data_IF_458473562545
#
_entry.id   IF_458473562545
#
_cell.length_a   1.000
_cell.length_b   1.000
_cell.length_c   1.000
_cell.angle_alpha   90.00
_cell.angle_beta   90.00
_cell.angle_gamma   90.00
#
_symmetry.space_group_name_H-M   'P 1'
#
loop_
_entity.id
_entity.type
_entity.pdbx_description
1 polymer ?
#
# COMPACT_ATOMS: atom_id res chain seq x y z
N UNK A 1 -55.04 34.21 11.92
CA UNK A 1 -53.50 34.49 13.43
C UNK A 1 -53.67 33.83 14.16
N UNK A 2 -52.81 33.22 14.49
CA UNK A 2 -52.51 31.96 15.53
C UNK A 2 -51.36 32.51 16.46
N UNK A 3 -51.06 32.34 17.69
CA UNK A 3 -50.44 32.48 18.49
C UNK A 3 -48.98 31.80 18.26
N UNK A 4 -48.04 32.80 18.52
CA UNK A 4 -46.49 31.85 18.51
C UNK A 4 -46.11 31.48 20.21
N UNK A 5 -45.98 30.48 20.35
CA UNK A 5 -45.53 30.09 21.54
C UNK A 5 -44.04 30.24 21.55
N UNK A 6 -43.54 30.43 22.47
CA UNK A 6 -42.17 30.50 22.60
C UNK A 6 -41.82 29.39 23.48
N UNK A 7 -41.48 28.91 23.08
CA UNK A 7 -40.43 27.63 24.16
C UNK A 7 -38.80 27.77 24.07
N UNK A 8 -38.44 28.57 25.04
CA UNK A 8 -36.95 28.58 24.93
C UNK A 8 -36.51 27.26 25.00
N UNK A 9 -35.54 26.99 24.33
CA UNK A 9 -34.41 25.28 24.29
C UNK A 9 -33.02 26.13 23.96
N UNK A 10 -32.26 26.53 24.95
CA UNK A 10 -31.15 26.25 24.62
C UNK A 10 -30.53 25.69 23.65
N UNK A 11 -30.46 25.90 22.32
CA UNK A 11 -29.73 25.07 21.11
C UNK A 11 -28.45 25.51 21.21
N UNK A 12 -27.35 25.02 21.82
CA UNK A 12 -26.01 24.93 21.44
C UNK A 12 -26.15 24.50 19.94
N UNK A 13 -25.30 24.70 19.18
CA UNK A 13 -25.11 24.14 18.00
C UNK A 13 -24.38 22.80 18.30
N UNK A 14 -25.14 21.85 18.01
CA UNK A 14 -24.07 20.92 17.96
C UNK A 14 -23.18 21.06 16.66
N UNK A 15 -22.12 21.31 16.82
CA UNK A 15 -21.07 21.14 15.89
C UNK A 15 -21.01 19.86 15.93
N UNK A 16 -21.30 18.87 14.27
CA UNK A 16 -21.18 17.60 14.00
C UNK A 16 -19.92 17.71 13.31
N UNK A 17 -18.70 17.64 14.33
CA UNK A 17 -16.78 17.43 13.58
C UNK A 17 -17.51 16.19 13.15
N UNK A 18 -17.52 16.45 11.50
CA UNK A 18 -17.15 15.53 10.13
C UNK A 18 -16.14 14.80 10.85
N UNK A 19 -16.59 13.46 11.39
CA UNK A 19 -15.45 12.38 12.44
C UNK A 19 -14.78 12.34 10.73
N UNK A 20 -13.61 12.40 10.69
CA UNK A 20 -12.67 12.32 9.36
C UNK A 20 -12.95 10.76 9.62
N UNK A 21 -12.77 10.36 8.54
CA UNK A 21 -12.90 8.26 8.41
C UNK A 21 -11.59 7.87 7.79
N UNK A 22 -10.77 7.58 8.15
CA UNK A 22 -9.44 6.79 8.14
C UNK A 22 -9.52 5.18 7.88
N UNK A 23 -10.44 4.86 6.72
CA UNK A 23 -10.66 3.70 6.89
C UNK A 23 -9.64 2.40 6.35
N UNK A 24 -9.75 1.10 7.01
CA UNK A 24 -8.78 0.56 6.74
C UNK A 24 -9.63 -0.76 5.98
N UNK A 25 -8.50 -0.78 5.19
CA UNK A 25 -8.69 -2.20 4.30
C UNK A 25 -7.30 -3.30 4.63
N UNK A 26 -6.97 -4.10 3.61
CA UNK A 26 -5.67 -5.21 3.75
C UNK A 26 -5.62 -5.58 2.28
N UNK A 27 -4.64 -6.21 2.35
CA UNK A 27 -4.38 -6.72 0.69
C UNK A 27 -3.88 -8.25 0.57
N UNK A 28 -3.95 -9.23 -0.68
CA UNK A 28 -3.69 -10.19 -0.87
C UNK A 28 -2.66 -10.98 -0.28
N UNK A 29 -1.77 -9.93 -0.86
CA UNK A 29 -0.06 -10.10 0.01
C UNK A 29 -0.40 -10.56 1.61
N UNK A 30 -0.76 -10.24 2.26
CA UNK A 30 -1.00 -11.06 3.51
C UNK A 30 -1.67 -12.13 4.04
N UNK A 31 -1.71 -12.54 2.77
CA UNK A 31 -2.48 -14.26 2.41
C UNK A 31 -1.44 -15.08 2.01
N UNK A 32 -0.18 -14.25 1.33
CA UNK A 32 1.05 -14.88 0.88
C UNK A 32 0.88 -14.69 -0.77
N UNK A 33 -0.29 -14.05 -1.42
CA UNK A 33 -0.24 -13.94 -2.60
C UNK A 33 0.66 -12.74 -3.59
N UNK A 34 1.70 -13.21 -3.91
CA UNK A 34 2.43 -12.50 -4.48
C UNK A 34 2.39 -12.78 -6.28
N UNK A 35 1.71 -13.56 -7.22
CA UNK A 35 1.63 -13.96 -8.14
C UNK A 35 1.00 -14.34 -8.55
N UNK A 36 -0.24 -13.89 -9.36
CA UNK A 36 -1.71 -13.90 -9.81
C UNK A 36 -1.60 -15.77 -9.79
N UNK A 37 -0.85 -16.61 -10.38
CA UNK A 37 -0.61 -17.61 -10.90
C UNK A 37 0.61 -18.45 -9.88
N UNK A 38 0.45 -18.86 -8.58
CA UNK A 38 0.93 -19.56 -7.85
C UNK A 38 0.34 -20.45 -7.24
N UNK A 39 0.62 -21.77 -7.37
CA UNK A 39 0.81 -23.21 -6.71
C UNK A 39 -0.26 -23.34 -5.46
N UNK A 40 0.65 -22.10 -4.71
CA UNK A 40 0.15 -21.85 -3.32
C UNK A 40 -0.38 -20.83 -2.55
N UNK A 41 -1.31 -20.16 -4.11
CA UNK A 41 -2.26 -19.43 -3.25
C UNK A 41 -3.28 -19.60 -2.97
N UNK A 42 -3.86 -19.39 -1.48
CA UNK A 42 -5.22 -19.34 -1.27
C UNK A 42 -6.24 -19.18 -2.74
N UNK A 43 -7.57 -19.72 -2.44
CA UNK A 43 -8.35 -19.42 -3.12
C UNK A 43 -8.64 -18.01 -2.96
N UNK A 44 -9.11 -16.99 -4.14
CA UNK A 44 -9.18 -15.53 -4.04
C UNK A 44 -10.87 -15.61 -2.37
N UNK A 45 -11.66 -16.43 -3.27
CA UNK A 45 -13.14 -16.29 -1.79
C UNK A 45 -12.30 -16.62 -0.98
N UNK A 46 -11.43 -17.55 -0.39
CA UNK A 46 -10.83 -17.56 0.89
C UNK A 46 -10.38 -16.61 1.50
N UNK A 47 -9.25 -15.43 0.58
CA UNK A 47 -8.73 -14.78 1.14
C UNK A 47 -10.09 -13.40 0.99
N UNK A 48 -11.13 -13.22 0.74
CA UNK A 48 -12.08 -12.18 0.73
C UNK A 48 -12.88 -12.89 2.00
N UNK A 49 -13.06 -14.23 2.17
CA UNK A 49 -13.82 -14.55 3.59
C UNK A 49 -13.08 -13.71 4.65
N UNK A 50 -12.13 -14.59 4.58
CA UNK A 50 -11.37 -13.89 5.93
C UNK A 50 -10.78 -12.95 6.22
N UNK A 51 -10.84 -11.62 4.90
CA UNK A 51 -10.75 -10.43 5.34
C UNK A 51 -11.81 -9.69 5.93
N UNK A 52 -13.24 -10.11 5.85
CA UNK A 52 -14.05 -10.04 5.95
C UNK A 52 -14.34 -10.25 7.44
N UNK A 53 -14.01 -11.67 7.79
CA UNK A 53 -14.03 -11.96 9.00
C UNK A 53 -13.36 -11.40 10.18
N UNK A 54 -12.03 -11.00 9.61
CA UNK A 54 -10.75 -10.28 10.29
C UNK A 54 -11.89 -8.84 11.00
N UNK A 55 -12.69 -8.25 10.17
CA UNK A 55 -12.96 -7.34 10.36
C UNK A 55 -12.70 -5.86 9.27
N UNK A 56 -11.98 -6.30 8.08
CA UNK A 56 -11.72 -5.08 7.00
C UNK A 56 -13.01 -4.97 6.50
N UNK A 57 -13.41 -3.45 5.93
CA UNK A 57 -14.30 -3.58 5.12
C UNK A 57 -13.61 -3.21 3.14
N UNK A 58 -12.35 -3.39 3.56
CA UNK A 58 -11.84 -2.77 1.90
C UNK A 58 -10.76 -3.86 1.72
N UNK A 59 -10.60 -4.45 0.40
CA UNK A 59 -9.28 -4.82 0.08
C UNK A 59 -8.73 -4.62 -1.24
N UNK A 60 -7.94 -4.78 -1.43
CA UNK A 60 -6.83 -4.68 -2.84
C UNK A 60 -7.37 -5.59 -4.01
N UNK A 61 -7.06 -5.36 -5.20
CA UNK A 61 -7.55 -6.28 -6.17
C UNK A 61 -5.81 -7.40 -6.01
N UNK A 62 -4.89 -7.43 -5.40
CA UNK A 62 -3.71 -8.32 -5.31
C UNK A 62 -2.98 -7.81 -6.83
N UNK A 63 -2.61 -9.39 -7.18
CA UNK A 63 -1.53 -9.12 -8.18
C UNK A 63 -2.84 -9.94 -9.50
N UNK A 64 -3.09 -9.00 -10.51
CA UNK A 64 -4.18 -8.85 -11.91
C UNK A 64 -4.03 -10.41 -12.24
N UNK A 65 -5.01 -10.67 -12.14
CA UNK A 65 -5.47 -12.41 -12.58
C UNK A 65 -5.34 -13.13 -11.47
N UNK A 66 -5.38 -12.54 -9.88
CA UNK A 66 -5.46 -13.67 -9.03
C UNK A 66 -7.33 -13.74 -8.66
N UNK A 67 -7.44 -12.76 -8.49
CA UNK A 67 -9.33 -12.33 -8.12
C UNK A 67 -9.77 -12.40 -10.01
N UNK A 68 -10.82 -12.36 -10.05
CA UNK A 68 -11.61 -12.65 -11.41
C UNK A 68 -11.93 -11.47 -12.14
N UNK A 69 -11.16 -11.29 -13.50
CA UNK A 69 -11.45 -9.65 -13.83
C UNK A 69 -12.78 -9.73 -14.17
N UNK A 70 -13.27 -10.52 -14.04
CA UNK A 70 -15.01 -10.51 -14.47
C UNK A 70 -15.89 -9.86 -13.63
N UNK A 71 -16.55 -8.34 -14.01
CA UNK A 71 -17.50 -7.88 -12.71
C UNK A 71 -17.96 -8.08 -12.33
N UNK A 72 -18.82 -8.97 -13.07
CA UNK A 72 -20.09 -9.89 -12.82
C UNK A 72 -19.80 -11.20 -11.76
N UNK A 73 -18.76 -11.57 -11.83
CA UNK A 73 -18.04 -12.24 -10.84
C UNK A 73 -17.62 -11.34 -9.28
N UNK A 74 -16.64 -11.18 -9.77
CA UNK A 74 -15.84 -10.34 -8.80
C UNK A 74 -17.00 -9.32 -7.90
N UNK A 75 -18.06 -8.17 -8.55
CA UNK A 75 -18.29 -7.30 -7.73
C UNK A 75 -19.34 -8.06 -6.75
N UNK A 76 -20.13 -9.04 -7.04
CA UNK A 76 -21.43 -9.80 -5.87
C UNK A 76 -20.63 -10.70 -4.84
N UNK A 77 -18.95 -10.75 -4.90
CA UNK A 77 -18.71 -11.60 -4.37
C UNK A 77 -18.38 -10.52 -3.04
N UNK A 78 -17.62 -9.59 -3.75
CA UNK A 78 -17.14 -8.23 -2.65
C UNK A 78 -18.45 -8.17 -1.71
N UNK A 79 -19.66 -7.52 -2.38
CA UNK A 79 -21.16 -7.12 -2.32
C UNK A 79 -21.02 -8.15 -1.13
N UNK A 80 -21.51 -9.18 -1.34
CA UNK A 80 -22.40 -10.15 -0.10
C UNK A 80 -21.06 -10.67 1.13
N UNK A 81 -19.90 -9.87 1.14
CA UNK A 81 -19.56 -9.90 2.08
C UNK A 81 -18.71 -8.62 2.84
N UNK A 82 -19.82 -7.52 2.10
CA UNK A 82 -19.93 -6.27 2.64
C UNK A 82 -17.97 -5.87 2.65
N UNK A 83 -17.55 -6.02 1.65
CA UNK A 83 -15.97 -5.57 0.96
C UNK A 83 -16.46 -4.62 -0.03
N UNK A 84 -15.56 -3.44 0.08
CA UNK A 84 -14.93 -2.81 -1.34
C UNK A 84 -13.87 -2.96 -2.07
N UNK A 85 -13.72 -3.11 -2.97
CA UNK A 85 -12.25 -3.10 -3.50
C UNK A 85 -11.22 -1.57 -3.47
N UNK A 86 -10.66 -1.10 -3.19
CA UNK A 86 -9.98 0.50 -2.34
C UNK A 86 -8.94 0.42 -3.29
N UNK A 87 -7.99 -0.53 -4.25
CA UNK A 87 -7.24 0.44 -4.67
C UNK A 87 -6.21 -1.50 -5.86
N UNK A 88 -5.56 -1.23 -6.23
CA UNK A 88 -5.07 -2.40 -6.53
C UNK A 88 -3.31 -1.84 -7.19
N UNK A 89 -2.56 -2.98 -7.14
CA UNK A 89 -1.01 -2.75 -7.53
C UNK A 89 -0.22 -2.81 -8.59
N UNK A 90 0.39 -2.29 -8.85
CA UNK A 90 1.03 -2.76 -10.37
C UNK A 90 2.89 -2.92 -9.95
N UNK A 91 2.97 -4.21 -9.49
CA UNK A 91 3.91 -4.66 -9.07
C UNK A 91 4.87 -5.31 -10.15
N UNK A 92 5.47 -4.24 -10.74
CA UNK A 92 6.06 -5.01 -12.12
C UNK A 92 7.87 -4.56 -12.08
N UNK A 93 8.47 -4.79 -13.12
CA UNK A 93 10.03 -4.38 -13.50
C UNK A 93 9.64 -3.18 -14.25
N UNK A 94 9.50 -1.96 -13.71
CA UNK A 94 9.48 -0.33 -14.55
C UNK A 94 11.46 -0.37 -14.32
N UNK A 95 12.12 -0.88 -14.04
CA UNK A 95 13.58 -0.70 -14.36
C UNK A 95 13.85 -1.35 -15.71
N UNK A 96 13.36 -2.22 -16.30
CA UNK A 96 13.72 -3.06 -16.98
C UNK A 96 12.56 -2.77 -18.69
N UNK A 97 13.86 -2.30 -19.64
CA UNK A 97 13.11 -2.20 -20.73
C UNK A 97 12.41 -3.01 -21.60
N UNK A 98 13.17 -4.23 -21.30
CA UNK A 98 12.71 -5.42 -21.62
C UNK A 98 11.37 -6.24 -21.11
N UNK A 99 11.06 -5.72 -20.44
CA UNK A 99 9.51 -6.26 -19.50
C UNK A 99 8.79 -4.88 -19.66
N UNK A 100 8.59 -3.93 -20.94
CA UNK A 100 7.69 -2.89 -20.87
C UNK A 100 6.36 -3.48 -21.21
N UNK A 101 6.33 -4.41 -22.16
CA UNK A 101 4.77 -4.59 -22.90
C UNK A 101 4.56 -5.25 -21.54
N UNK A 102 4.37 -6.20 -20.60
CA UNK A 102 3.68 -7.16 -19.64
C UNK A 102 3.84 -5.93 -18.49
N UNK A 103 4.37 -4.83 -17.88
CA UNK A 103 4.27 -3.93 -17.78
C UNK A 103 2.69 -2.93 -18.02
N UNK A 104 2.94 -2.71 -18.88
CA UNK A 104 1.49 -1.69 -19.99
C UNK A 104 0.71 -2.86 -19.30
N UNK A 105 0.44 -3.84 -19.97
CA UNK A 105 -0.51 -4.78 -20.33
C UNK A 105 -1.11 -5.22 -18.81
N UNK A 106 -0.19 -5.38 -17.95
CA UNK A 106 -0.43 -5.64 -16.39
C UNK A 106 -1.48 -4.33 -16.25
N UNK A 107 -0.93 -3.27 -16.08
CA UNK A 107 -1.38 -2.07 -15.86
C UNK A 107 -2.52 -1.45 -16.47
N UNK A 108 -2.93 -1.66 -17.48
CA UNK A 108 -4.07 -1.52 -18.17
C UNK A 108 -5.19 -2.46 -17.67
N UNK A 109 -4.77 -3.69 -17.44
CA UNK A 109 -5.60 -4.73 -17.01
C UNK A 109 -6.25 -4.13 -15.82
N UNK A 110 -5.23 -3.44 -14.10
CA UNK A 110 -5.44 -2.88 -13.54
C UNK A 110 -6.31 -2.36 -13.35
N UNK A 111 -6.01 -1.45 -14.46
CA UNK A 111 -6.71 -0.16 -14.44
C UNK A 111 -7.89 -0.12 -14.72
N UNK A 112 -8.19 -1.11 -15.74
CA UNK A 112 -10.03 -1.41 -15.74
C UNK A 112 -10.57 -2.18 -14.95
N UNK A 113 -10.02 -3.28 -14.25
CA UNK A 113 -10.80 -4.08 -13.04
C UNK A 113 -11.08 -2.44 -11.71
N UNK A 114 -9.95 -1.61 -11.68
CA UNK A 114 -10.28 -0.70 -10.66
C UNK A 114 -11.90 -0.01 -11.20
N UNK A 115 -11.21 0.70 -12.14
CA UNK A 115 -12.54 1.18 -13.05
C UNK A 115 -13.84 0.77 -12.30
N UNK A 116 -13.76 -0.47 -13.57
CA UNK A 116 -15.27 -1.23 -12.71
C UNK A 116 -15.84 -1.55 -11.62
N UNK A 117 -15.03 -1.48 -10.87
CA UNK A 117 -15.24 -1.57 -8.97
C UNK A 117 -15.29 -0.03 -8.58
N UNK A 118 -15.43 0.67 -9.14
CA UNK A 118 -15.31 2.37 -8.42
C UNK A 118 -14.35 2.75 -7.44
N UNK A 119 -13.03 1.52 -7.40
CA UNK A 119 -11.84 1.97 -6.90
C UNK A 119 -10.83 3.14 -7.11
N UNK A 120 -10.72 3.83 -6.88
CA UNK A 120 -9.85 4.69 -6.92
C UNK A 120 -8.37 5.06 -7.22
N UNK A 121 -7.60 4.05 -6.49
CA UNK A 121 -6.37 3.97 -6.04
C UNK A 121 -5.16 2.94 -6.97
N UNK A 122 -4.28 3.69 -7.51
CA UNK A 122 -3.55 2.68 -8.27
C UNK A 122 -1.94 2.80 -7.96
N UNK A 123 -1.60 1.96 -7.17
CA UNK A 123 -0.06 2.31 -6.55
C UNK A 123 1.08 1.45 -7.89
N UNK A 124 1.96 1.90 -7.86
CA UNK A 124 2.97 1.67 -8.43
C UNK A 124 4.26 1.52 -8.08
N UNK A 125 4.62 0.14 -8.31
CA UNK A 125 5.77 -0.37 -7.32
C UNK A 125 7.07 -1.13 -8.22
N UNK A 126 7.93 -0.86 -8.52
CA UNK A 126 9.26 -1.35 -9.00
C UNK A 126 9.51 -2.72 -8.57
N UNK A 127 9.25 -3.68 -9.31
CA UNK A 127 9.48 -4.78 -8.65
C UNK A 127 11.13 -5.14 -8.23
N UNK A 128 10.94 -6.16 -7.47
CA UNK A 128 12.48 -6.46 -6.99
C UNK A 128 13.41 -7.29 -8.17
N UNK A 129 14.65 -6.14 -8.11
CA UNK A 129 15.89 -6.59 -8.81
C UNK A 129 17.01 -7.45 -8.62
N UNK A 130 17.28 -8.26 -9.05
CA UNK A 130 18.55 -9.03 -8.71
C UNK A 130 19.94 -8.49 -8.41
N UNK A 131 19.60 -7.09 -9.24
CA UNK A 131 20.58 -6.02 -9.02
C UNK A 131 20.84 -5.31 -7.71
N UNK A 132 19.47 -5.17 -6.83
CA UNK A 132 19.29 -4.64 -5.88
C UNK A 132 18.82 -5.57 -4.42
N UNK A 133 18.57 -6.60 -4.74
CA UNK A 133 17.92 -7.62 -3.51
C UNK A 133 19.17 -8.52 -2.68
N UNK A 134 20.44 -7.83 -3.22
CA UNK A 134 21.41 -8.48 -2.73
C UNK A 134 21.97 -7.07 -1.38
N UNK A 135 21.37 -6.12 -1.30
CA UNK A 135 21.69 -5.01 -0.94
C UNK A 135 20.87 -4.30 -0.32
N UNK A 136 19.42 -4.86 -0.14
CA UNK A 136 18.13 -4.33 0.86
C UNK A 136 18.28 -3.81 1.80
N UNK A 137 18.01 -2.52 2.27
CA UNK A 137 18.18 -1.62 3.71
C UNK A 137 19.79 -1.00 3.99
N UNK A 138 20.77 -1.50 2.39
CA UNK A 138 22.25 -0.76 2.80
C UNK A 138 22.46 0.18 1.32
N UNK A 139 22.08 1.32 1.48
CA UNK A 139 21.91 2.51 0.54
C UNK A 139 23.06 2.47 0.06
N UNK A 140 24.43 2.57 0.83
CA UNK A 140 25.45 2.69 0.12
C UNK A 140 26.48 1.81 -0.31
N UNK A 141 25.67 0.45 -0.50
CA UNK A 141 26.08 -0.73 -1.41
C UNK A 141 25.29 -0.87 -2.48
N UNK A 142 23.96 -0.36 -2.55
CA UNK A 142 23.20 -0.22 -3.58
C UNK A 142 23.38 -0.28 -4.73
N UNK A 143 23.24 -0.61 -6.10
CA UNK A 143 23.44 -0.21 -7.57
C UNK A 143 22.31 0.97 -7.51
N UNK A 144 23.13 1.96 -8.13
CA UNK A 144 22.64 3.04 -9.04
C UNK A 144 21.98 3.23 -10.20
N UNK A 145 20.81 3.01 -11.09
CA UNK A 145 21.00 3.31 -12.70
C UNK A 145 21.79 5.06 -12.95
N UNK A 146 22.19 4.69 -13.83
CA UNK A 146 22.97 5.93 -14.95
C UNK A 146 21.81 6.77 -14.80
N UNK A 147 22.37 7.72 -15.47
CA UNK A 147 21.00 8.69 -15.92
C UNK A 147 19.95 8.41 -16.91
N UNK A 148 20.77 7.52 -17.81
CA UNK A 148 19.78 7.29 -18.75
C UNK A 148 18.97 6.02 -18.70
N UNK A 149 19.34 4.82 -17.95
CA UNK A 149 18.67 3.71 -17.37
C UNK A 149 17.20 4.57 -16.47
N UNK A 150 17.87 5.59 -15.45
CA UNK A 150 16.86 6.77 -15.00
C UNK A 150 15.97 7.14 -15.54
N UNK A 151 16.15 7.82 -16.46
CA UNK A 151 15.53 8.71 -17.26
C UNK A 151 14.38 7.66 -18.09
N UNK A 152 14.36 6.80 -18.35
CA UNK A 152 13.89 5.28 -19.13
C UNK A 152 12.80 5.25 -18.48
N UNK A 153 13.28 4.94 -16.32
CA UNK A 153 12.45 4.29 -15.86
C UNK A 153 11.30 5.19 -15.20
N UNK A 154 11.87 6.43 -15.49
CA UNK A 154 10.63 7.89 -14.51
C UNK A 154 10.00 8.10 -16.03
N UNK A 155 10.33 7.83 -16.95
CA UNK A 155 9.07 7.72 -18.31
C UNK A 155 8.37 6.57 -18.26
N UNK A 156 8.57 5.21 -18.25
CA UNK A 156 7.76 4.33 -17.70
C UNK A 156 6.49 4.55 -16.82
N UNK A 157 7.40 5.38 -15.75
CA UNK A 157 6.32 5.31 -14.76
C UNK A 157 5.11 6.53 -14.83
N UNK A 158 5.79 7.45 -15.65
CA UNK A 158 5.04 8.82 -15.98
C UNK A 158 4.30 8.43 -17.00
N UNK A 159 4.15 7.29 -17.62
CA UNK A 159 3.16 7.01 -18.83
C UNK A 159 2.49 6.02 -18.08
N UNK A 160 2.64 5.15 -17.38
CA UNK A 160 1.55 4.55 -16.16
C UNK A 160 0.60 5.71 -15.15
N UNK A 161 1.15 6.55 -14.70
CA UNK A 161 0.56 7.38 -14.08
C UNK A 161 -0.74 8.31 -14.88
N UNK A 162 0.16 8.48 -16.07
CA UNK A 162 -0.63 9.56 -17.05
C UNK A 162 -2.01 8.88 -17.20
N UNK A 163 -1.93 7.63 -17.96
CA UNK A 163 -2.33 6.35 -18.59
C UNK A 163 -3.63 6.36 -17.14
N UNK A 164 -3.28 5.96 -16.34
CA UNK A 164 -4.38 5.60 -14.84
C UNK A 164 -5.13 6.87 -14.74
N UNK A 165 -4.50 8.33 -14.37
CA UNK A 165 -5.42 9.37 -14.49
C UNK A 165 -5.91 9.95 -15.39
N UNK A 166 -5.65 10.12 -16.60
CA UNK A 166 -6.21 10.91 -17.76
C UNK A 166 -7.49 9.50 -18.23
N UNK A 167 -6.94 8.67 -18.32
CA UNK A 167 -7.60 7.42 -19.32
C UNK A 167 -9.03 6.84 -18.26
N UNK A 168 -8.29 6.44 -17.01
CA UNK A 168 -9.02 6.09 -15.89
C UNK A 168 -9.71 6.67 -14.42
N UNK A 169 -9.15 7.78 -14.84
CA UNK A 169 -9.75 8.95 -13.68
C UNK A 169 -9.20 7.98 -12.00
N UNK A 170 -7.89 7.61 -11.88
CA UNK A 170 -7.41 6.83 -10.59
C UNK A 170 -6.91 8.02 -10.05
N UNK A 171 -6.67 8.17 -9.33
CA UNK A 171 -5.09 8.27 -8.42
C UNK A 171 -4.48 7.66 -8.29
N UNK A 172 -2.83 7.83 -9.18
CA UNK A 172 -1.98 6.95 -8.88
C UNK A 172 -1.18 7.61 -8.26
N UNK A 173 -0.13 6.53 -7.70
CA UNK A 173 0.73 6.92 -6.59
C UNK A 173 1.87 5.94 -6.07
N UNK A 174 3.42 6.41 -6.01
CA UNK A 174 4.64 5.38 -6.12
C UNK A 174 4.46 5.28 -4.63
N UNK A 175 5.22 3.98 -4.58
CA UNK A 175 5.33 3.07 -3.33
C UNK A 175 6.68 2.32 -3.42
N UNK A 176 7.74 3.32 -2.85
CA UNK A 176 9.16 2.88 -2.31
C UNK A 176 8.84 1.88 -1.90
N UNK A 177 10.13 0.78 -2.40
CA UNK A 177 9.85 -0.93 -1.79
C UNK A 177 11.05 -1.29 -2.34
N UNK A 178 11.46 -2.06 -1.21
CA UNK A 178 12.65 -3.11 -1.24
C UNK A 178 13.07 -3.68 -2.05
N UNK A 179 14.48 -3.15 -2.60
CA UNK A 179 15.43 -4.27 -3.56
C UNK A 179 14.85 -3.65 -4.95
N UNK A 180 14.00 -2.88 -5.25
CA UNK A 180 13.96 -1.78 -6.26
C UNK A 180 14.32 -0.39 -6.44
N UNK A 181 14.35 0.11 -7.41
CA UNK A 181 14.92 1.28 -7.91
C UNK A 181 14.11 2.35 -7.76
N UNK A 182 13.47 2.06 -6.76
CA UNK A 182 12.58 3.45 -5.93
C UNK A 182 12.44 2.57 -4.45
N UNK A 183 13.75 2.67 -3.99
CA UNK A 183 13.67 2.11 -2.25
C UNK A 183 13.74 3.62 -1.61
N UNK A 184 15.37 3.53 -1.66
CA UNK A 184 16.11 4.10 -0.97
C UNK A 184 15.40 5.70 -0.81
N UNK A 185 15.57 6.82 -0.20
CA UNK A 185 15.12 8.05 0.14
C UNK A 185 15.50 8.83 -0.94
N UNK A 186 16.63 9.19 -1.03
CA UNK A 186 17.14 9.94 -2.44
C UNK A 186 16.55 10.03 -3.61
N UNK A 187 16.08 8.20 -3.94
CA UNK A 187 15.81 7.95 -5.48
C UNK A 187 14.02 8.24 -4.91
N UNK A 188 13.28 8.13 -4.08
CA UNK A 188 11.89 8.27 -4.27
C UNK A 188 11.79 10.05 -4.02
N UNK A 189 12.71 11.02 -3.79
CA UNK A 189 12.83 12.30 -3.80
C UNK A 189 12.67 12.96 -4.98
N UNK A 190 14.28 12.10 -5.60
CA UNK A 190 14.65 12.28 -6.94
C UNK A 190 13.07 12.12 -8.24
N UNK A 191 12.45 10.92 -7.72
CA UNK A 191 11.57 10.76 -9.07
C UNK A 191 10.51 11.86 -8.37
N UNK A 192 10.00 11.71 -7.34
CA UNK A 192 8.96 13.04 -7.10
C UNK A 192 9.40 14.32 -8.09
N UNK A 193 10.30 14.96 -7.79
CA UNK A 193 10.83 16.19 -8.01
C UNK A 193 10.50 15.51 -9.78
N UNK A 194 11.05 14.88 -10.30
CA UNK A 194 10.62 14.59 -11.89
C UNK A 194 9.22 14.47 -12.25
N UNK A 195 8.28 14.16 -11.81
CA UNK A 195 6.76 13.72 -11.96
C UNK A 195 6.26 14.86 -11.32
N UNK A 196 5.23 15.00 -11.88
CA UNK A 196 4.47 16.16 -11.80
C UNK A 196 3.59 15.38 -10.62
N UNK A 197 3.13 16.33 -9.13
CA UNK A 197 2.07 15.57 -8.52
C UNK A 197 0.81 15.73 -8.60
N UNK A 198 0.33 16.49 -9.83
CA UNK A 198 -1.10 16.12 -10.15
C UNK A 198 -1.58 14.52 -10.80
N UNK A 199 0.20 13.97 -11.58
CA UNK A 199 0.11 12.57 -12.04
C UNK A 199 0.52 11.87 -11.27
N UNK A 200 1.53 11.81 -10.20
CA UNK A 200 1.73 10.76 -9.40
C UNK A 200 2.02 11.48 -7.90
N UNK A 201 0.96 10.62 -6.67
CA UNK A 201 0.97 10.93 -5.63
C UNK A 201 1.78 9.69 -5.02
N UNK A 202 1.86 9.88 -4.01
CA UNK A 202 2.79 8.99 -2.69
C UNK A 202 1.87 7.97 -2.34
N UNK A 203 1.73 6.22 -2.28
CA UNK A 203 1.37 5.31 -1.72
C UNK A 203 2.64 4.93 -0.10
N UNK A 204 2.55 5.63 0.59
CA UNK A 204 3.96 5.73 1.54
C UNK A 204 3.58 4.12 2.63
N UNK A 205 4.56 3.43 2.57
CA UNK A 205 4.46 1.69 2.50
C UNK A 205 5.38 2.00 4.46
N UNK A 206 5.00 2.18 5.22
CA UNK A 206 5.66 2.82 6.35
C UNK A 206 6.78 1.50 6.95
N UNK A 207 6.26 0.41 6.39
CA UNK A 207 7.75 -1.09 6.74
C UNK A 207 8.56 -0.96 5.61
N UNK A 208 8.70 -0.63 4.84
CA UNK A 208 9.55 -0.50 3.04
C UNK A 208 10.77 0.72 3.57
N UNK A 209 9.79 1.76 4.11
CA UNK A 209 10.48 3.11 4.47
C UNK A 209 11.34 3.34 5.56
N UNK A 210 11.14 1.95 6.57
CA UNK A 210 11.38 2.07 7.60
C UNK A 210 12.72 0.59 7.39
N UNK A 211 12.24 -0.14 6.58
CA UNK A 211 13.71 -1.42 5.96
C UNK A 211 14.98 -0.44 5.20
N UNK A 212 14.84 0.84 4.39
CA UNK A 212 15.27 1.48 3.87
C UNK A 212 15.80 2.50 4.48
N UNK A 213 15.93 2.72 6.05
CA UNK A 213 16.73 3.22 6.71
C UNK A 213 16.17 4.84 7.15
N UNK A 214 14.86 5.23 6.90
CA UNK A 214 14.25 6.28 7.19
C UNK A 214 12.85 6.35 8.33
N UNK A 215 12.87 7.60 9.00
CA UNK A 215 11.51 7.70 9.48
C UNK A 215 10.22 7.80 8.70
N UNK A 216 9.17 7.40 8.54
CA UNK A 216 8.11 7.57 8.01
C UNK A 216 7.35 8.60 8.69
N UNK A 217 7.52 8.63 9.89
CA UNK A 217 6.76 10.25 10.71
C UNK A 217 7.67 11.42 9.76
N UNK A 218 9.22 11.73 9.78
CA UNK A 218 9.74 12.72 9.14
C UNK A 218 9.30 12.88 7.93
N UNK A 219 9.26 11.62 7.21
CA UNK A 219 8.98 12.02 6.06
C UNK A 219 7.49 12.02 5.39
N UNK A 220 6.47 12.05 6.34
CA UNK A 220 4.80 12.28 6.43
C UNK A 220 5.16 13.78 6.26
N UNK A 221 5.66 14.18 7.21
CA UNK A 221 5.95 15.72 7.62
C UNK A 221 5.76 16.42 6.32
N UNK A 222 6.66 16.16 5.95
CA UNK A 222 7.08 17.04 4.67
C UNK A 222 6.47 16.74 3.52
N UNK A 223 5.95 15.39 3.46
CA UNK A 223 5.16 15.71 2.17
C UNK A 223 3.46 14.87 1.89
N UNK A 224 3.09 15.42 3.27
CA UNK A 224 1.47 15.06 3.62
C UNK A 224 0.24 15.16 2.31
N UNK A 225 0.84 16.73 1.73
CA UNK A 225 0.25 16.92 0.61
C UNK A 225 0.17 16.31 -0.60
N UNK A 226 1.25 15.43 -0.86
CA UNK A 226 1.52 14.39 -1.59
C UNK A 226 0.95 13.07 -1.63
N UNK A 227 0.88 12.66 -0.49
CA UNK A 227 0.30 11.66 0.26
C UNK A 227 -1.14 11.24 0.08
N UNK A 228 -1.53 10.02 -1.05
CA UNK A 228 -2.84 9.93 -1.15
C UNK A 228 -3.26 8.45 -0.56
N UNK A 229 -2.41 7.55 -0.48
CA UNK A 229 -2.66 6.35 0.28
C UNK A 229 -1.57 5.70 1.03
N UNK A 230 -1.91 4.74 1.89
CA UNK A 230 -1.02 4.15 2.76
C UNK A 230 -0.84 2.91 3.00
N UNK A 231 0.21 2.09 3.02
CA UNK A 231 0.16 0.88 3.05
C UNK A 231 1.02 0.58 4.76
N UNK A 232 -0.12 -0.12 5.15
CA UNK A 232 0.67 -0.26 7.10
C UNK A 232 1.38 -1.23 7.27
N UNK A 233 2.97 -1.53 7.00
CA UNK A 233 3.35 -2.68 7.58
C UNK A 233 4.38 -2.07 8.35
N UNK A 234 5.08 -3.36 8.80
CA UNK A 234 5.75 -3.25 10.29
C UNK A 234 7.30 -3.88 10.46
N UNK A 235 8.72 -3.57 10.63
CA UNK A 235 9.41 -4.02 10.52
C UNK A 235 9.96 -4.64 12.00
N UNK A 236 10.48 -5.81 12.80
CA UNK A 236 11.12 -6.12 13.34
C UNK A 236 12.38 -6.17 13.48
N UNK A 237 12.60 -4.94 14.56
CA UNK A 237 14.05 -4.16 14.70
C UNK A 237 15.07 -5.24 14.70
N UNK A 238 14.66 -6.40 15.24
CA UNK A 238 16.16 -7.21 15.74
C UNK A 238 16.47 -8.01 14.38
N UNK A 239 15.31 -8.79 13.53
CA UNK A 239 15.56 -9.30 12.73
C UNK A 239 16.24 -8.34 11.02
N UNK A 240 15.85 -6.39 11.25
CA UNK A 240 16.51 -5.72 10.56
C UNK A 240 18.06 -5.53 10.93
N UNK A 241 18.09 -5.82 12.54
CA UNK A 241 19.58 -5.34 12.42
C UNK A 241 20.83 -6.27 12.65
N UNK A 242 20.00 -8.16 12.25
CA UNK A 242 20.76 -8.71 12.05
C UNK A 242 21.14 -8.96 10.42
N UNK A 243 19.78 -8.62 9.65
CA UNK A 243 19.63 -8.57 8.31
C UNK A 243 20.86 -7.62 7.62
N UNK A 244 21.25 -6.38 8.60
CA UNK A 244 22.26 -5.61 7.77
C UNK A 244 23.55 -5.62 8.01
N UNK A 245 23.36 -6.69 9.69
CA UNK A 245 24.84 -7.10 10.02
C UNK A 245 25.21 -8.09 9.27
N UNK A 246 24.61 -8.86 8.96
CA UNK A 246 24.88 -10.31 8.08
C UNK A 246 25.02 -10.25 6.33
N UNK A 247 24.84 -8.88 6.16
CA UNK A 247 24.56 -8.28 4.58
C UNK A 247 23.37 -10.00 3.90
N UNK A 248 22.28 -9.69 4.14
CA UNK A 248 21.35 -10.81 4.68
C UNK A 248 20.60 -10.31 2.93
N UNK A 249 20.29 -10.80 2.24
CA UNK A 249 19.40 -10.17 0.67
C UNK A 249 18.46 -10.52 1.17
N UNK A 250 17.61 -9.61 0.17
CA UNK A 250 16.24 -9.38 0.35
C UNK A 250 14.94 -10.38 0.59
N UNK A 251 15.56 -11.53 0.01
CA UNK A 251 14.58 -12.54 -0.04
C UNK A 251 14.61 -13.65 1.23
N UNK A 252 15.89 -13.74 1.62
CA UNK A 252 16.72 -14.57 3.04
C UNK A 252 15.94 -13.69 4.40
N UNK A 253 15.95 -11.96 3.93
CA UNK A 253 15.33 -11.54 5.29
C UNK A 253 13.94 -11.58 5.06
N UNK A 254 13.17 -11.75 4.18
CA UNK A 254 11.72 -12.07 4.48
C UNK A 254 11.91 -13.51 4.98
N UNK A 255 12.03 -14.49 4.64
CA UNK A 255 12.43 -15.79 5.40
C UNK A 255 12.78 -15.71 6.53
N UNK A 256 13.71 -14.93 7.21
CA UNK A 256 13.75 -14.66 8.73
C UNK A 256 12.76 -13.51 9.04
N UNK A 257 11.51 -13.35 8.50
CA UNK A 257 10.24 -12.81 9.33
C UNK A 257 10.93 -11.79 9.56
N UNK A 258 11.27 -10.64 8.47
CA UNK A 258 12.16 -9.08 8.92
C UNK A 258 10.64 -7.98 8.71
N UNK A 259 9.61 -8.77 8.37
CA UNK A 259 7.99 -7.97 8.05
C UNK A 259 7.49 -8.70 9.38
N UNK A 260 6.54 -8.12 9.98
CA UNK A 260 6.27 -8.26 11.75
C UNK A 260 4.59 -7.83 11.63
N UNK A 261 3.85 -8.67 12.77
CA UNK A 261 2.60 -7.81 13.30
C UNK A 261 2.45 -6.00 13.49
N UNK A 262 1.69 -5.68 13.17
CA UNK A 262 1.54 -4.02 13.47
C UNK A 262 1.71 -3.99 14.93
N UNK A 263 2.63 -3.01 15.22
CA UNK A 263 2.79 -2.42 17.04
C UNK A 263 3.95 -3.69 17.34
N UNK A 264 4.38 -4.27 16.95
CA UNK A 264 5.36 -4.89 17.00
C UNK A 264 6.92 -5.22 16.84
N UNK A 265 7.17 -4.02 15.84
CA UNK A 265 8.20 -3.42 14.99
C UNK A 265 8.76 -2.05 15.52
N UNK A 266 9.21 -1.29 14.33
CA UNK A 266 9.72 0.15 14.60
C UNK A 266 9.16 1.03 14.49
N UNK A 267 7.83 0.89 13.70
CA UNK A 267 6.58 1.97 13.48
C UNK A 267 5.89 2.79 14.73
N UNK A 268 5.84 4.03 14.34
CA UNK A 268 5.05 4.76 15.90
C UNK A 268 4.05 4.80 14.97
N UNK A 269 3.30 4.16 14.79
CA UNK A 269 1.68 4.05 14.10
C UNK A 269 0.69 5.15 15.15
N UNK A 270 0.95 4.97 16.13
CA UNK A 270 -0.02 6.10 17.18
C UNK A 270 0.41 7.74 16.66
N UNK A 271 1.78 8.33 16.28
CA UNK A 271 2.31 9.27 15.54
C UNK A 271 1.74 9.52 14.11
N UNK A 272 1.79 8.24 13.32
CA UNK A 272 1.26 7.89 11.79
C UNK A 272 -0.31 8.20 12.26
N UNK A 273 -0.72 7.98 12.55
CA UNK A 273 -2.36 8.36 13.02
C UNK A 273 -2.88 9.49 13.48
N UNK A 274 -1.91 10.37 14.25
CA UNK A 274 -1.92 11.29 14.78
C UNK A 274 -1.69 12.40 13.38
N UNK A 275 -0.65 12.27 12.86
CA UNK A 275 -0.21 13.09 11.55
C UNK A 275 -1.41 12.89 10.51
N UNK A 276 -1.77 11.97 10.02
CA UNK A 276 -3.20 11.44 9.10
C UNK A 276 -4.56 12.45 9.91
N UNK A 277 -4.53 12.59 11.33
CA UNK A 277 -5.57 13.21 11.73
C UNK A 277 -5.51 14.44 11.34
N UNK A 278 -4.35 15.00 12.21
CA UNK A 278 -3.95 16.58 11.96
C UNK A 278 -3.98 17.25 10.62
N UNK A 279 -3.84 16.51 8.89
CA UNK A 279 -3.68 16.77 8.25
C UNK A 279 -5.24 16.33 7.45
N UNK A 280 -6.03 15.87 8.25
CA UNK A 280 -7.50 15.78 7.69
C UNK A 280 -7.01 14.61 6.49
N UNK A 281 -6.32 13.53 6.56
CA UNK A 281 -6.16 12.52 5.72
C UNK A 281 -8.04 12.05 5.75
N UNK A 282 -8.59 11.92 4.48
CA UNK A 282 -9.29 11.44 4.60
C UNK A 282 -9.26 10.09 2.89
N UNK A 283 -9.71 9.01 3.75
CA UNK A 283 -9.36 7.48 2.45
C UNK A 283 -8.96 6.47 3.75
N UNK A 284 -8.40 5.80 2.86
CA UNK A 284 -7.82 4.29 2.96
C UNK A 284 -6.29 4.32 3.35
N UNK A 285 -6.34 3.39 4.09
CA UNK A 285 -4.93 2.38 4.76
C UNK A 285 -4.78 1.17 4.49
N UNK A 286 -4.07 0.48 3.96
CA UNK A 286 -4.11 -0.66 3.58
C UNK A 286 -2.82 -1.96 4.30
N UNK A 287 -3.90 -2.27 5.08
CA UNK A 287 -2.62 -3.55 5.81
C UNK A 287 -1.94 -4.29 4.66
N UNK A 288 -0.47 -3.92 4.69
CA UNK A 288 0.16 -4.93 4.45
C UNK A 288 1.12 -6.00 5.28
N UNK A 289 1.11 -7.53 5.21
CA UNK A 289 1.78 -8.36 6.18
C UNK A 289 2.12 -9.13 5.06
N UNK A 290 3.49 -9.55 4.48
CA UNK A 290 4.33 -10.11 3.94
C UNK A 290 4.15 -11.71 4.14
N UNK A 291 4.06 -12.19 3.78
CA UNK A 291 3.49 -13.69 4.19
C UNK A 291 4.74 -14.72 3.57
N UNK A 292 5.61 -14.93 3.81
CA UNK A 292 6.58 -16.79 3.33
C UNK A 292 5.98 -16.99 3.90
N UNK A 293 6.62 -18.38 2.71
CA UNK A 293 5.80 -19.72 3.58
C UNK A 293 6.59 -20.30 4.02
N UNK A 294 8.17 -20.20 4.12
CA UNK A 294 8.73 -20.65 5.19
C UNK A 294 8.78 -20.28 6.59
N UNK A 295 7.90 -19.16 6.66
CA UNK A 295 7.12 -18.93 8.00
C UNK A 295 5.94 -19.78 8.23
N UNK A 296 5.71 -20.33 9.60
CA UNK A 296 4.53 -21.21 9.75
C UNK A 296 3.58 -20.09 10.66
N UNK A 297 3.18 -19.05 9.93
CA UNK A 297 2.45 -18.20 10.63
C UNK A 297 0.93 -18.48 9.81
N UNK A 298 0.05 -18.40 10.45
CA UNK A 298 -1.66 -18.19 9.96
C UNK A 298 -2.00 -16.73 9.64
N UNK A 299 -2.13 -16.95 8.54
CA UNK A 299 -2.61 -15.26 7.72
C UNK A 299 -3.68 -14.53 8.11
N UNK A 300 -4.82 -15.64 8.42
CA UNK A 300 -6.16 -14.91 9.33
C UNK A 300 -5.61 -14.17 10.97
N UNK A 301 -5.25 -15.14 11.74
CA UNK A 301 -4.55 -14.67 12.79
C UNK A 301 -4.03 -13.14 13.30
N UNK A 302 -2.61 -12.82 11.76
CA UNK A 302 -1.68 -12.33 11.72
C UNK A 302 -2.87 -10.75 11.32
N UNK A 303 -4.01 -11.00 10.32
CA UNK A 303 -4.72 -10.22 10.04
C UNK A 303 -5.57 -9.64 11.17
N UNK A 304 -6.63 -10.47 11.98
CA UNK A 304 -6.95 -9.98 13.33
C UNK A 304 -6.42 -9.42 14.45
N UNK A 305 -4.74 -9.92 14.28
CA UNK A 305 -3.86 -9.28 15.24
C UNK A 305 -4.12 -7.72 15.09
N UNK A 306 -3.26 -7.88 13.58
CA UNK A 306 -3.42 -6.20 12.89
C UNK A 306 -4.65 -5.29 12.89
N UNK A 307 -5.59 -5.79 12.69
CA UNK A 307 -6.81 -5.00 12.94
C UNK A 307 -7.24 -4.79 14.49
N UNK A 308 -7.28 -5.57 15.31
CA UNK A 308 -7.07 -5.00 16.99
C UNK A 308 -6.12 -4.59 17.05
N UNK A 309 -4.63 -4.53 16.50
CA UNK A 309 -4.01 -3.44 17.27
C UNK A 309 -3.86 -1.69 16.75
N UNK A 310 -4.50 -1.81 15.22
CA UNK A 310 -5.37 -0.64 15.13
C UNK A 310 -6.32 -0.02 15.68
N UNK A 311 -7.63 -0.98 15.92
CA UNK A 311 -8.52 -0.71 16.45
C UNK A 311 -8.08 0.19 18.08
N UNK A 312 -6.99 -0.10 18.80
CA UNK A 312 -6.54 -0.19 20.37
C UNK A 312 -5.67 0.85 20.13
N UNK A 313 -5.60 1.75 19.03
CA UNK A 313 -5.32 2.54 18.74
C UNK A 313 -6.06 4.18 18.08
N UNK A 314 -6.89 3.42 17.95
CA UNK A 314 -7.95 4.39 17.35
C UNK A 314 -8.61 4.20 16.41
N UNK A 315 -8.10 3.28 15.31
CA UNK A 315 -8.08 3.55 13.92
C UNK A 315 -9.51 2.61 13.76
N UNK A 316 -10.78 3.41 13.24
CA UNK A 316 -11.93 2.28 13.23
C UNK A 316 -12.06 1.47 11.94
#
# INVERSE_FOLDING_TARGET
ILPIIHLGWNEQPFIITEVMTILIGNAPCSWGVEFAKDERNPAWTTVLDECAEAGYRGIELGPVGFMPEDPDVLGPALESRNLALIGGVVFRAFHDPEKWEDTLDGSVRTCKALKAHGAKHLVLIDSISDRRAPTAGRPEEAEQMDDVEWAGFVERIRTIARMGTEEYGLTVAIHAHAAGFCDFRPELERLLNEVDESVLKICLDTGHIVYAGFDPVDFMQKNMDRISYMHFKDIDPEVKRQTIANRTDFYEACGNGIFCNLGKGEVNFKEVRQLLEDSNFEGWCTVEQDCDPRLQISPMDDARNNRQFLQSIGFV
#
